data_IF_707986846247
#
_entry.id   IF_707986846247
#
_cell.length_a   1.000
_cell.length_b   1.000
_cell.length_c   1.000
_cell.angle_alpha   90.00
_cell.angle_beta   90.00
_cell.angle_gamma   90.00
#
_symmetry.space_group_name_H-M   'P 1'
#
loop_
_entity.id
_entity.type
_entity.pdbx_description
1 polymer ?
#
# COMPACT_ATOMS: atom_id res chain seq x y z
N UNK A 1 10.05 4.38 4.48
CA UNK A 1 9.26 3.99 5.20
C UNK A 1 8.50 4.98 5.44
N UNK A 2 8.94 6.47 5.85
CA UNK A 2 7.69 7.60 6.10
C UNK A 2 6.80 7.77 4.44
N UNK A 3 7.55 7.85 3.76
CA UNK A 3 7.80 8.46 2.16
C UNK A 3 6.21 7.55 1.92
N UNK A 4 6.75 6.20 1.77
CA UNK A 4 5.45 5.33 1.45
C UNK A 4 3.92 4.94 2.65
N UNK A 5 4.10 5.58 3.50
CA UNK A 5 3.04 5.72 4.43
C UNK A 5 2.34 6.61 3.78
N UNK A 6 2.82 8.73 3.91
CA UNK A 6 2.10 9.32 3.16
C UNK A 6 1.37 9.07 1.80
N UNK A 7 2.70 7.94 0.97
CA UNK A 7 1.89 7.94 -0.23
C UNK A 7 0.24 7.35 -0.52
N UNK A 8 0.59 5.61 1.00
CA UNK A 8 -0.44 5.18 0.78
C UNK A 8 -1.45 6.07 1.58
N UNK A 9 -1.59 7.13 2.39
CA UNK A 9 -2.79 7.87 3.10
C UNK A 9 -3.04 8.21 1.82
N UNK A 10 -2.39 9.16 0.56
CA UNK A 10 -2.89 9.59 -0.23
C UNK A 10 -3.76 9.15 -1.07
N UNK A 11 -3.17 7.38 -1.46
CA UNK A 11 -3.53 6.38 -2.18
C UNK A 11 -5.07 6.31 -2.16
N UNK A 12 -5.29 6.17 -0.42
CA UNK A 12 -6.46 5.56 0.37
C UNK A 12 -7.92 6.74 0.33
N UNK A 13 -7.29 8.18 0.28
CA UNK A 13 -8.02 9.12 0.37
C UNK A 13 -8.54 8.92 -1.27
N UNK A 14 -7.76 9.14 -2.63
CA UNK A 14 -8.20 8.89 -2.78
C UNK A 14 -9.48 7.51 -4.49
N UNK A 15 -9.04 6.41 -3.24
CA UNK A 15 -10.04 5.21 -3.07
C UNK A 15 -11.18 6.11 -2.47
N UNK A 16 -11.31 6.86 -1.56
CA UNK A 16 -12.43 7.22 -0.84
C UNK A 16 -13.02 7.95 -1.68
N UNK A 17 -12.32 9.24 -2.91
CA UNK A 17 -12.85 9.88 -3.45
C UNK A 17 -14.12 8.99 -4.84
N UNK A 18 -12.78 8.20 -5.25
CA UNK A 18 -13.57 7.21 -6.02
C UNK A 18 -14.89 6.33 -5.63
N UNK A 19 -14.71 6.33 -4.40
CA UNK A 19 -16.31 5.90 -3.51
C UNK A 19 -17.22 6.75 -3.86
N UNK A 20 -17.33 8.28 -3.50
CA UNK A 20 -17.99 9.20 -3.31
C UNK A 20 -17.74 9.70 -4.52
N UNK A 21 -17.52 9.51 -6.11
CA UNK A 21 -18.05 9.86 -7.22
C UNK A 21 -18.63 8.98 -7.83
N UNK A 22 -18.68 7.49 -7.31
CA UNK A 22 -19.64 6.50 -7.96
C UNK A 22 -21.26 6.41 -7.15
N UNK A 23 -21.11 7.29 -6.04
CA UNK A 23 -22.54 7.19 -5.03
C UNK A 23 -22.95 8.45 -4.92
N UNK A 24 -22.34 10.01 -5.72
CA UNK A 24 -22.64 11.16 -5.62
C UNK A 24 -24.15 11.17 -6.94
N UNK A 25 -24.67 11.96 -7.07
CA UNK A 25 -25.82 12.33 -8.34
C UNK A 25 -25.88 14.05 -8.37
N UNK A 26 -26.66 14.43 -9.40
CA UNK A 26 -26.85 15.86 -10.34
C UNK A 26 -25.38 16.49 -9.98
N UNK A 27 -25.06 17.64 -10.01
CA UNK A 27 -24.15 18.28 -10.59
C UNK A 27 -22.93 17.71 -9.99
N UNK A 28 -23.06 17.42 -8.18
CA UNK A 28 -21.88 17.06 -7.43
C UNK A 28 -21.27 15.93 -8.40
N UNK A 29 -21.89 15.28 -8.85
CA UNK A 29 -21.30 13.98 -9.95
C UNK A 29 -20.58 14.74 -10.42
N UNK A 30 -21.02 15.69 -11.92
CA UNK A 30 -20.46 16.34 -12.59
C UNK A 30 -19.04 17.31 -12.29
N UNK A 31 -18.79 17.85 -11.02
CA UNK A 31 -17.98 18.15 -10.67
C UNK A 31 -16.64 17.44 -10.17
N UNK A 32 -17.22 15.91 -9.27
CA UNK A 32 -16.20 14.86 -8.79
C UNK A 32 -15.88 14.47 -10.08
N UNK A 33 -16.25 13.75 -11.36
CA UNK A 33 -15.57 13.33 -12.48
C UNK A 33 -14.52 14.34 -13.03
N UNK A 34 -14.58 15.51 -13.01
CA UNK A 34 -13.65 16.24 -13.32
C UNK A 34 -12.04 15.83 -12.63
N UNK A 35 -12.57 15.46 -11.18
CA UNK A 35 -11.46 15.24 -10.68
C UNK A 35 -10.86 13.87 -10.86
N UNK A 36 -10.96 12.89 -12.17
CA UNK A 36 -10.27 11.73 -12.59
C UNK A 36 -10.00 10.91 -11.13
N UNK A 37 -10.43 10.58 -9.97
CA UNK A 37 -9.57 9.99 -9.10
C UNK A 37 -9.44 8.85 -9.64
N UNK A 38 -10.27 8.01 -10.32
CA UNK A 38 -9.57 6.80 -10.39
C UNK A 38 -9.10 6.35 -11.51
N UNK A 39 -8.25 7.65 -12.33
CA UNK A 39 -7.08 7.80 -13.08
C UNK A 39 -5.84 7.92 -11.83
N UNK A 40 -6.15 9.08 -10.96
CA UNK A 40 -4.84 8.79 -9.66
C UNK A 40 -5.03 8.06 -9.27
N UNK A 41 -5.92 7.36 -8.39
CA UNK A 41 -5.82 6.05 -7.81
C UNK A 41 -5.22 5.25 -8.43
N UNK A 42 -5.15 4.68 -9.61
CA UNK A 42 -4.36 3.44 -10.46
C UNK A 42 -3.28 4.08 -10.51
N UNK A 43 -2.80 5.29 -10.81
CA UNK A 43 -1.39 5.33 -10.77
C UNK A 43 -0.14 5.54 -9.47
N UNK A 44 -1.16 5.94 -8.66
CA UNK A 44 -0.37 6.22 -7.48
C UNK A 44 -0.59 4.58 -6.75
N UNK A 45 -1.19 3.53 -6.97
CA UNK A 45 -2.00 2.70 -6.64
C UNK A 45 -0.46 1.39 -6.89
N UNK A 46 -0.46 1.98 -8.67
CA UNK A 46 0.79 1.32 -9.17
C UNK A 46 2.80 1.61 -9.00
N UNK A 47 2.59 2.42 -8.30
CA UNK A 47 3.82 3.02 -8.29
C UNK A 47 4.29 2.74 -6.60
N UNK A 48 3.12 2.17 -6.10
CA UNK A 48 3.02 1.88 -4.60
C UNK A 48 3.58 0.65 -4.75
N UNK A 49 3.15 -0.29 -5.61
CA UNK A 49 3.35 -1.67 -5.53
C UNK A 49 4.52 -1.87 -6.01
N UNK A 50 4.68 -1.36 -7.10
CA UNK A 50 6.41 -0.74 -7.32
C UNK A 50 7.61 -0.72 -6.25
N UNK A 51 7.30 0.05 -5.68
CA UNK A 51 8.18 0.32 -4.76
C UNK A 51 7.95 -0.69 -3.59
N UNK A 52 6.83 -0.53 -3.02
CA UNK A 52 6.78 -2.13 -2.31
C UNK A 52 7.30 -3.20 -2.13
N UNK A 53 7.29 -3.78 -3.44
CA UNK A 53 8.08 -5.06 -3.97
C UNK A 53 9.31 -4.88 -4.04
N UNK A 54 9.87 -3.63 -4.71
CA UNK A 54 11.11 -3.42 -5.00
C UNK A 54 11.98 -3.00 -3.78
N UNK A 55 11.04 -2.23 -2.55
CA UNK A 55 11.95 -2.32 -1.24
C UNK A 55 11.98 -3.56 -0.84
N UNK A 56 11.30 -4.45 -0.96
CA UNK A 56 10.88 -5.61 0.31
C UNK A 56 12.33 -6.68 -0.11
N UNK A 57 12.88 -6.99 -1.82
CA UNK A 57 13.51 -7.38 -2.59
C UNK A 57 14.58 -6.64 -2.30
N UNK A 58 15.05 -5.13 -2.52
CA UNK A 58 15.74 -4.53 -1.87
C UNK A 58 16.60 -4.53 -0.70
N UNK A 59 15.79 -4.45 0.34
CA UNK A 59 16.01 -4.66 2.29
C UNK A 59 16.16 -5.88 2.12
N UNK A 60 15.60 -6.91 1.79
CA UNK A 60 16.08 -7.86 2.16
C UNK A 60 17.54 -8.32 1.36
N UNK A 61 17.86 -8.09 -0.01
CA UNK A 61 19.37 -8.21 -0.41
C UNK A 61 20.58 -7.43 -0.09
N UNK A 62 20.12 -6.45 0.61
CA UNK A 62 21.22 -5.84 1.08
C UNK A 62 21.22 -6.40 2.54
N UNK A 63 20.56 -6.50 3.80
CA UNK A 63 20.55 -7.32 4.85
C UNK A 63 21.05 -8.87 4.24
N UNK A 64 20.73 -9.30 3.38
CA UNK A 64 21.49 -10.65 3.12
C UNK A 64 23.26 -10.89 2.89
N UNK A 65 23.34 -9.84 1.61
CA UNK A 65 24.55 -9.34 1.49
C UNK A 65 25.72 -8.95 2.40
N UNK A 66 25.37 -8.15 3.22
CA UNK A 66 26.17 -7.45 4.93
C UNK A 66 25.82 -8.30 5.56
N UNK A 67 25.25 -9.40 5.88
CA UNK A 67 25.33 -10.90 7.03
C UNK A 67 25.07 -12.06 6.46
N UNK A 68 25.47 -12.73 5.10
CA UNK A 68 25.68 -13.51 4.77
C UNK A 68 23.79 -14.54 5.08
N UNK A 69 23.12 -13.92 5.89
CA UNK A 69 21.87 -14.38 6.07
C UNK A 69 20.39 -13.53 6.48
N UNK A 70 19.41 -14.02 6.02
CA UNK A 70 17.98 -12.96 6.37
C UNK A 70 17.77 -12.87 8.01
N UNK A 71 17.23 -12.03 8.71
CA UNK A 71 16.84 -12.05 10.31
C UNK A 71 15.32 -12.51 9.94
N UNK A 72 14.90 -13.77 10.20
CA UNK A 72 13.90 -13.85 10.23
C UNK A 72 12.82 -13.04 11.64
N UNK A 73 12.64 -12.37 11.43
CA UNK A 73 11.55 -12.02 12.85
C UNK A 73 10.18 -11.37 12.16
N UNK A 74 9.30 -10.18 13.32
CA UNK A 74 7.97 -9.98 13.02
C UNK A 74 7.93 -9.01 11.60
N UNK A 75 8.55 -7.95 11.45
CA UNK A 75 9.72 -7.14 10.86
C UNK A 75 9.34 -7.25 9.34
N UNK A 76 9.96 -8.44 9.32
CA UNK A 76 10.12 -9.08 7.84
C UNK A 76 9.15 -10.00 7.43
N UNK A 77 8.36 -10.84 8.30
CA UNK A 77 7.24 -11.62 8.31
C UNK A 77 6.26 -10.96 7.50
N UNK A 78 6.35 -9.47 8.26
CA UNK A 78 4.92 -8.45 7.98
C UNK A 78 5.57 -8.07 6.78
N UNK A 79 6.33 -7.57 6.41
CA UNK A 79 6.63 -6.95 5.24
C UNK A 79 6.52 -7.96 4.07
N UNK A 80 6.83 -9.36 3.92
CA UNK A 80 6.49 -10.04 3.15
C UNK A 80 5.09 -10.34 2.92
N UNK A 81 4.13 -10.65 4.26
CA UNK A 81 2.80 -10.49 4.08
C UNK A 81 1.81 -9.21 2.93
N UNK A 82 2.79 -8.10 3.85
CA UNK A 82 2.10 -6.83 2.77
C UNK A 82 2.13 -6.72 2.00
N UNK A 83 3.54 -7.22 0.97
CA UNK A 83 4.15 -7.53 -0.64
C UNK A 83 2.89 -8.31 -1.47
N UNK A 84 2.89 -9.31 -0.33
CA UNK A 84 1.34 -10.18 -1.04
C UNK A 84 0.27 -9.59 -1.21
N UNK A 85 -0.51 -8.81 0.00
CA UNK A 85 -1.83 -8.52 0.18
C UNK A 85 -1.53 -6.99 -1.00
N UNK A 86 -0.84 -6.34 -0.93
CA UNK A 86 -1.07 -5.29 -2.25
C UNK A 86 -1.02 -6.02 -3.59
N UNK A 87 -0.13 -6.90 -3.77
CA UNK A 87 -0.14 -7.67 -4.96
C UNK A 87 -1.32 -8.24 -5.55
N UNK A 88 -2.12 -8.77 -4.44
CA UNK A 88 -3.66 -9.30 -4.21
C UNK A 88 -4.50 -8.12 -4.25
N UNK A 89 -4.13 -7.08 -3.59
CA UNK A 89 -5.49 -5.97 -3.87
C UNK A 89 -5.36 -5.54 -4.96
N UNK A 90 -4.15 -5.40 -5.87
CA UNK A 90 -4.02 -4.96 -7.55
C UNK A 90 -4.54 -6.14 -8.26
N UNK A 91 -4.46 -7.31 -8.13
CA UNK A 91 -5.13 -8.42 -9.01
C UNK A 91 -6.64 -8.24 -9.03
N UNK A 92 -7.26 -7.24 -7.64
CA UNK A 92 -8.83 -7.48 -7.72
C UNK A 92 -9.49 -6.35 -9.05
N UNK A 93 -8.10 -5.60 -9.55
CA UNK A 93 -8.86 -4.49 -10.57
C UNK A 93 -9.69 -4.90 -12.20
N UNK A 94 -9.13 -5.92 -12.08
CA UNK A 94 -10.06 -6.01 -13.50
C UNK A 94 -11.32 -6.20 -12.99
N UNK A 95 -11.66 -7.37 -11.85
CA UNK A 95 -13.65 -7.31 -11.57
C UNK A 95 -14.04 -6.43 -11.05
N UNK A 96 -13.45 -5.04 -10.14
CA UNK A 96 -13.73 -3.96 -9.90
C UNK A 96 -14.49 -3.32 -10.93
N UNK A 97 -13.89 -3.46 -12.19
CA UNK A 97 -13.71 -2.41 -13.32
C UNK A 97 -15.06 -3.24 -13.97
N UNK A 98 -15.13 -4.60 -14.36
CA UNK A 98 -16.17 -5.10 -14.46
C UNK A 98 -17.30 -5.03 -13.55
N UNK A 99 -17.76 -4.16 -12.70
CA UNK A 99 -18.63 -4.12 -11.65
C UNK A 99 -18.69 -4.90 -10.41
N UNK A 100 -17.65 -5.48 -10.36
CA UNK A 100 -18.20 -6.55 -8.85
C UNK A 100 -17.67 -5.97 -7.52
N UNK A 101 -19.10 -6.05 -6.98
CA UNK A 101 -18.80 -5.56 -5.58
C UNK A 101 -18.28 -6.20 -4.52
N UNK A 102 -18.02 -7.61 -4.81
CA UNK A 102 -17.04 -8.06 -3.58
C UNK A 102 -15.98 -8.10 -3.78
N UNK A 103 -15.14 -7.78 -4.72
CA UNK A 103 -13.99 -7.86 -5.36
C UNK A 103 -13.29 -5.85 -4.92
N UNK A 104 -14.57 -5.16 -4.76
CA UNK A 104 -14.44 -3.90 -4.01
C UNK A 104 -14.49 -3.73 -2.71
N UNK A 105 -15.16 -4.69 -2.35
CA UNK A 105 -15.22 -4.72 -0.88
C UNK A 105 -13.82 -5.32 -0.28
N UNK A 106 -13.32 -6.64 -0.85
CA UNK A 106 -12.07 -7.21 -0.72
C UNK A 106 -10.79 -6.51 -0.84
N UNK A 107 -10.99 -5.80 -2.10
CA UNK A 107 -9.93 -4.38 -2.03
C UNK A 107 -9.78 -2.94 -0.74
N UNK A 108 -11.03 -3.25 -0.23
CA UNK A 108 -10.78 -1.93 0.59
C UNK A 108 -10.76 -2.54 1.67
N UNK A 109 -11.04 -3.83 2.21
CA UNK A 109 -10.70 -4.27 3.61
C UNK A 109 -9.03 -4.81 3.46
N UNK A 110 -8.53 -4.96 2.87
CA UNK A 110 -7.44 -5.62 2.73
C UNK A 110 -6.72 -4.19 2.66
N UNK A 111 -6.63 -3.49 1.72
CA UNK A 111 -6.10 -1.80 1.73
C UNK A 111 -5.75 -1.15 2.81
N UNK A 112 -7.25 -1.39 3.68
CA UNK A 112 -7.06 -0.47 5.05
C UNK A 112 -6.43 -1.37 5.66
N UNK A 113 -6.31 -2.61 6.13
CA UNK A 113 -5.23 -3.10 6.65
C UNK A 113 -4.25 -3.24 6.05
N UNK A 114 -3.81 -2.99 4.81
CA UNK A 114 -2.14 -3.03 4.52
C UNK A 114 -1.98 -1.03 5.52
N UNK A 115 -2.62 -0.35 4.97
CA UNK A 115 -2.40 0.86 5.97
C UNK A 115 -1.86 0.91 7.28
N UNK A 116 -2.89 -0.22 8.05
CA UNK A 116 -2.69 -0.19 9.20
C UNK A 116 -1.21 -0.83 9.56
N UNK A 117 -0.82 -2.07 9.01
CA UNK A 117 0.91 -2.32 8.83
C UNK A 117 1.59 -2.04 8.60
N UNK A 118 0.92 -0.90 7.91
CA UNK A 118 2.07 0.61 7.04
C UNK A 118 2.73 1.24 8.43
N UNK A 119 1.45 1.92 8.81
CA UNK A 119 1.60 2.14 10.02
C UNK A 119 2.49 2.22 11.25
N UNK A 120 2.34 1.02 11.24
CA UNK A 120 3.09 0.01 12.34
C UNK A 120 4.72 -0.43 12.45
N UNK A 121 4.95 -0.59 10.45
CA UNK A 121 5.91 -0.72 10.00
C UNK A 121 7.17 0.44 9.97
N UNK A 122 6.36 1.43 10.20
CA UNK A 122 7.35 2.28 10.03
C UNK A 122 8.16 2.63 11.28
N UNK A 123 6.74 2.34 12.49
CA UNK A 123 7.43 2.67 14.05
C UNK A 123 8.55 1.35 13.87
N UNK A 124 8.36 0.15 14.06
CA UNK A 124 9.14 -1.13 14.09
C UNK A 124 10.77 -0.47 13.40
N UNK A 125 10.50 -0.49 12.28
CA UNK A 125 11.34 -0.05 11.40
C UNK A 125 12.39 1.40 11.80
N UNK A 126 11.89 2.41 12.44
CA UNK A 126 12.95 3.05 13.06
C UNK A 126 13.31 2.67 14.44
N UNK A 127 12.78 2.00 14.91
CA UNK A 127 13.10 0.89 15.93
C UNK A 127 14.25 0.30 15.89
N UNK A 128 14.56 -0.08 14.67
CA UNK A 128 15.42 -1.51 13.75
C UNK A 128 16.22 -0.85 13.59
N UNK A 129 16.78 0.41 12.92
CA UNK A 129 17.42 1.77 12.21
C UNK A 129 18.56 1.88 13.81
N UNK A 130 17.50 2.39 15.17
CA UNK A 130 18.14 2.90 16.18
C UNK A 130 19.06 1.61 16.90
N UNK A 131 18.37 0.58 16.90
CA UNK A 131 19.17 -0.54 17.72
C UNK A 131 20.69 -0.81 16.77
N UNK A 132 20.68 -0.58 15.78
CA UNK A 132 21.88 -0.86 14.52
C UNK A 132 22.70 0.64 14.84
N UNK A 133 22.24 1.43 15.35
CA UNK A 133 23.31 2.82 15.33
C UNK A 133 23.82 2.83 16.91
N UNK A 134 22.93 1.92 17.94
CA UNK A 134 23.49 2.71 19.14
C UNK A 134 23.92 1.04 20.01
N UNK A 135 23.86 0.26 18.85
CA UNK A 135 24.87 -0.70 19.31
C UNK A 135 26.31 -1.10 18.51
N UNK A 136 26.30 0.17 17.48
CA UNK A 136 28.12 0.13 16.85
C UNK A 136 28.58 1.29 17.71
#
# INVERSE_FOLDING_TARGET
MWALLAFSIYAAYLGLQVQRTRNAQGEEKKELIKGRYNVRHYQIGSILLALMVLGAIGGMGVTYINNGKLFVGPHLLAGLGMTGLIAFSAALSPYMQKGANWARATHILVNFTLLGLFAWQAVTGVQIVQRILTQA
#
